data_IF_000235216292
#
_entry.id   IF_000235216292
#
_cell.length_a   1.000
_cell.length_b   1.000
_cell.length_c   1.000
_cell.angle_alpha   90.00
_cell.angle_beta   90.00
_cell.angle_gamma   90.00
#
_symmetry.space_group_name_H-M   'P 1'
#
loop_
_entity.id
_entity.type
_entity.pdbx_description
1 polymer ?
#
# COMPACT_ATOMS: atom_id res chain seq x y z
N UNK A 1 69.02 20.81 16.25
CA UNK A 1 67.29 20.03 16.69
C UNK A 1 66.08 20.05 15.67
N UNK A 2 66.21 19.45 14.42
CA UNK A 2 65.13 19.32 13.17
C UNK A 2 64.46 17.71 13.00
N UNK A 3 63.09 18.32 13.38
CA UNK A 3 62.18 16.97 13.03
C UNK A 3 61.43 16.86 11.33
N UNK A 4 61.78 15.59 11.11
CA UNK A 4 61.12 15.33 9.75
C UNK A 4 59.71 15.74 9.47
N UNK A 5 59.40 16.41 8.84
CA UNK A 5 57.99 16.16 8.27
C UNK A 5 57.26 14.80 6.99
N UNK A 6 56.64 14.75 7.59
CA UNK A 6 56.18 13.36 7.11
C UNK A 6 55.06 13.76 5.85
N UNK A 7 55.31 13.49 4.61
CA UNK A 7 54.18 13.54 3.37
C UNK A 7 53.86 12.74 3.24
N UNK A 8 51.82 12.82 3.32
CA UNK A 8 51.34 11.84 2.57
C UNK A 8 50.89 11.62 1.54
N UNK A 9 50.85 10.67 0.47
CA UNK A 9 50.20 10.51 -0.22
C UNK A 9 48.43 10.94 -1.14
N UNK A 10 49.10 11.32 -2.35
CA UNK A 10 47.52 11.54 -2.95
C UNK A 10 46.13 10.81 -2.76
N UNK A 11 45.36 10.70 -2.49
CA UNK A 11 44.11 9.74 -2.76
C UNK A 11 43.59 9.63 -4.42
N UNK A 12 43.81 8.48 -5.17
CA UNK A 12 43.46 8.72 -6.30
C UNK A 12 41.97 8.12 -6.14
N UNK A 13 41.01 8.80 -6.61
CA UNK A 13 39.15 8.27 -6.90
C UNK A 13 39.82 7.62 -8.34
N UNK A 14 39.96 6.46 -8.10
CA UNK A 14 38.92 5.71 -9.49
C UNK A 14 37.55 5.14 -9.51
N UNK A 15 36.95 5.57 -10.60
CA UNK A 15 35.72 5.36 -10.37
C UNK A 15 35.22 4.03 -10.84
N UNK A 16 34.23 3.41 -10.24
CA UNK A 16 33.97 2.00 -10.38
C UNK A 16 32.97 1.85 -11.68
N UNK A 17 33.16 0.80 -12.70
CA UNK A 17 32.34 0.57 -13.78
C UNK A 17 31.10 -0.06 -13.44
N UNK A 18 30.18 0.35 -14.30
CA UNK A 18 29.17 -0.22 -14.43
C UNK A 18 29.07 -1.21 -15.04
N UNK A 19 27.81 -2.83 -14.41
CA UNK A 19 27.68 -3.85 -15.69
C UNK A 19 27.01 -3.19 -16.38
N UNK A 20 27.01 -3.88 -17.84
CA UNK A 20 26.38 -3.24 -19.33
C UNK A 20 24.85 -4.11 -19.02
N UNK A 21 24.60 -2.94 -20.08
CA UNK A 21 22.94 -3.45 -20.16
C UNK A 21 22.64 -4.77 -21.35
N UNK A 22 21.91 -5.89 -21.01
CA UNK A 22 22.02 -6.61 -21.59
C UNK A 22 20.88 -6.12 -23.30
N UNK A 23 21.51 -6.84 -24.28
CA UNK A 23 20.75 -6.70 -25.34
C UNK A 23 19.42 -7.16 -25.81
N UNK A 24 18.81 -6.52 -26.14
CA UNK A 24 17.39 -7.20 -26.52
C UNK A 24 17.25 -7.97 -28.43
N UNK A 25 16.83 -8.94 -27.82
CA UNK A 25 16.79 -10.08 -29.25
C UNK A 25 15.42 -10.05 -29.92
N UNK A 26 15.88 -9.07 -30.91
CA UNK A 26 15.01 -9.59 -31.46
C UNK A 26 15.51 -11.35 -32.57
N UNK A 27 14.01 -11.58 -32.60
CA UNK A 27 13.81 -12.56 -33.59
C UNK A 27 12.45 -13.07 -33.45
N UNK A 28 11.86 -12.47 -34.88
CA UNK A 28 10.60 -13.07 -35.67
C UNK A 28 11.61 -14.13 -36.47
N UNK A 29 10.32 -14.69 -36.91
CA UNK A 29 9.12 -14.89 -37.93
C UNK A 29 8.23 -15.89 -37.94
N UNK A 30 6.83 -15.44 -38.15
CA UNK A 30 5.86 -16.67 -38.12
C UNK A 30 4.72 -16.06 -37.91
N UNK A 31 3.64 -15.62 -38.18
CA UNK A 31 2.19 -15.90 -37.68
C UNK A 31 1.78 -16.19 -39.16
N UNK A 32 0.65 -16.62 -39.34
CA UNK A 32 -0.33 -16.24 -38.39
C UNK A 32 -1.40 -17.73 -37.99
N UNK A 33 -2.55 -17.35 -37.03
CA UNK A 33 -3.75 -17.94 -36.65
C UNK A 33 -4.42 -16.87 -35.28
N UNK A 34 -4.69 -15.84 -35.65
CA UNK A 34 -6.04 -15.11 -34.62
C UNK A 34 -7.46 -16.28 -34.90
N UNK A 35 -7.87 -15.81 -33.41
CA UNK A 35 -9.37 -15.30 -33.26
C UNK A 35 -8.55 -14.57 -31.88
N UNK A 36 -9.82 -13.62 -31.76
CA UNK A 36 -9.73 -12.44 -30.74
C UNK A 36 -11.04 -12.79 -29.85
N UNK A 37 -10.70 -12.16 -28.36
CA UNK A 37 -11.95 -11.81 -27.78
C UNK A 37 -11.89 -10.80 -27.42
N UNK A 38 -13.00 -9.72 -28.30
CA UNK A 38 -13.58 -8.59 -27.59
C UNK A 38 -14.77 -8.87 -26.55
N UNK A 39 -14.26 -8.75 -25.58
CA UNK A 39 -16.02 -8.89 -24.55
C UNK A 39 -15.31 -7.76 -23.19
N UNK A 40 -15.18 -6.26 -23.87
CA UNK A 40 -15.41 -5.62 -22.65
C UNK A 40 -16.82 -4.77 -22.21
N UNK A 41 -17.06 -5.20 -20.97
CA UNK A 41 -18.37 -5.55 -20.95
C UNK A 41 -18.75 -3.70 -19.96
N UNK A 42 -18.95 -3.09 -20.52
CA UNK A 42 -19.13 -1.57 -19.70
C UNK A 42 -20.76 -1.79 -19.58
N UNK A 43 -20.52 -1.81 -18.12
CA UNK A 43 -22.21 -1.46 -17.37
C UNK A 43 -22.18 -0.13 -17.26
N UNK A 44 -23.10 0.73 -17.99
CA UNK A 44 -23.88 1.96 -17.44
C UNK A 44 -25.27 1.38 -17.58
N UNK A 45 -25.93 2.05 -17.03
CA UNK A 45 -27.78 1.92 -16.70
C UNK A 45 -27.85 2.21 -15.74
N UNK A 46 -28.55 3.77 -15.76
CA UNK A 46 -29.70 4.17 -15.47
C UNK A 46 -30.35 3.96 -13.81
N UNK A 47 -30.27 4.94 -13.19
CA UNK A 47 -30.86 5.32 -12.02
C UNK A 47 -32.87 5.19 -12.65
N UNK A 48 -32.92 4.45 -11.75
CA UNK A 48 -34.62 4.84 -11.48
C UNK A 48 -35.05 3.83 -10.04
N UNK A 49 -35.52 4.88 -9.32
CA UNK A 49 -36.20 4.71 -7.71
C UNK A 49 -37.58 4.17 -8.02
N UNK A 50 -38.17 3.07 -7.70
CA UNK A 50 -39.82 2.79 -7.57
C UNK A 50 -39.75 1.51 -6.73
N UNK A 51 -40.44 1.82 -5.35
CA UNK A 51 -41.08 1.34 -4.63
C UNK A 51 -41.91 0.19 -4.82
N UNK A 52 -41.88 -1.04 -4.10
CA UNK A 52 -43.05 -1.72 -4.45
C UNK A 52 -44.42 -1.62 -3.33
N UNK A 53 -45.14 -1.20 -3.87
CA UNK A 53 -46.63 -1.79 -3.12
C UNK A 53 -47.12 -3.12 -3.23
N UNK A 54 -47.39 -3.13 -1.76
CA UNK A 54 -48.60 -4.09 -0.79
C UNK A 54 -49.09 -5.54 -1.41
N UNK A 55 -50.15 -6.26 -0.61
CA UNK A 55 -50.21 -6.82 0.49
C UNK A 55 -50.45 -7.55 1.23
N UNK A 56 -50.96 -8.62 2.65
CA UNK A 56 -52.18 -8.61 2.86
C UNK A 56 -52.61 -7.66 4.30
N UNK A 57 -53.98 -7.94 4.59
CA UNK A 57 -54.61 -7.78 5.84
C UNK A 57 -54.18 -8.58 7.18
N UNK A 58 -54.37 -7.71 8.02
CA UNK A 58 -54.39 -7.82 9.43
C UNK A 58 -55.09 -6.73 10.55
N UNK A 59 -56.26 -7.04 11.13
CA UNK A 59 -57.37 -6.46 11.90
C UNK A 59 -56.73 -6.38 13.40
N UNK A 60 -57.21 -5.34 14.38
CA UNK A 60 -57.28 -5.32 16.13
C UNK A 60 -55.84 -5.81 16.10
N UNK A 61 -55.41 -4.30 17.13
CA UNK A 61 -55.53 -4.41 18.60
C UNK A 61 -55.21 -2.80 19.01
N UNK A 62 -55.84 -2.25 19.95
CA UNK A 62 -55.17 -0.98 20.45
C UNK A 62 -53.99 -1.13 21.64
N UNK A 63 -53.32 -0.47 21.62
CA UNK A 63 -52.68 0.08 23.31
C UNK A 63 -51.44 1.15 23.05
N UNK A 64 -51.92 2.14 23.93
CA UNK A 64 -51.34 3.12 24.66
C UNK A 64 -49.76 3.44 24.21
N UNK A 65 -49.88 4.49 23.70
CA UNK A 65 -48.86 6.01 24.03
C UNK A 65 -48.18 5.61 25.47
N UNK A 66 -46.95 5.50 25.41
CA UNK A 66 -46.21 5.91 26.81
C UNK A 66 -44.67 6.59 25.85
N UNK A 67 -44.62 7.79 26.31
CA UNK A 67 -43.25 8.96 26.20
C UNK A 67 -41.92 8.21 26.36
N UNK A 68 -41.05 8.10 25.38
CA UNK A 68 -39.74 7.81 26.07
C UNK A 68 -38.81 8.36 26.82
N UNK A 69 -38.59 8.29 27.80
CA UNK A 69 -37.77 8.59 28.83
C UNK A 69 -36.39 9.67 28.13
N UNK A 70 -36.22 10.61 28.34
CA UNK A 70 -34.88 11.21 28.16
C UNK A 70 -33.51 10.43 28.47
N UNK A 71 -32.29 10.24 27.49
CA UNK A 71 -30.90 10.57 28.04
C UNK A 71 -30.16 9.55 28.54
N UNK A 72 -29.48 9.09 27.62
CA UNK A 72 -28.18 8.51 27.86
C UNK A 72 -27.45 7.96 26.17
N UNK A 73 -26.91 8.45 26.07
CA UNK A 73 -25.65 9.33 25.00
C UNK A 73 -24.98 7.45 24.35
N UNK A 74 -25.10 7.91 23.25
CA UNK A 74 -24.60 6.91 22.44
C UNK A 74 -22.80 6.79 22.12
N UNK A 75 -22.47 7.60 23.08
CA UNK A 75 -20.79 7.85 22.81
C UNK A 75 -20.03 6.84 23.18
N UNK A 76 -20.64 6.00 24.20
CA UNK A 76 -20.15 5.04 24.79
C UNK A 76 -20.35 3.43 23.44
N UNK A 77 -20.79 3.44 22.98
CA UNK A 77 -20.54 2.32 21.64
C UNK A 77 -19.48 3.08 20.71
N UNK A 78 -19.37 3.92 20.45
CA UNK A 78 -18.74 4.45 19.29
C UNK A 78 -17.09 4.24 19.83
N UNK A 79 -16.68 4.42 21.41
CA UNK A 79 -15.74 4.59 22.41
C UNK A 79 -15.10 3.10 22.54
N UNK A 80 -16.37 2.45 22.42
CA UNK A 80 -15.91 0.38 22.77
C UNK A 80 -16.11 0.06 21.28
N UNK A 81 -15.94 0.59 20.14
CA UNK A 81 -16.04 0.16 18.69
C UNK A 81 -14.88 0.64 18.31
N UNK A 82 -14.39 1.49 19.07
CA UNK A 82 -12.77 2.27 18.29
C UNK A 82 -11.82 1.82 19.34
N UNK A 83 -12.47 1.24 20.73
CA UNK A 83 -11.14 0.29 21.19
C UNK A 83 -11.02 -0.49 20.79
N UNK A 84 -12.27 -1.69 19.83
CA UNK A 84 -11.67 -3.35 19.45
C UNK A 84 -11.02 -2.91 18.44
N UNK A 85 -10.89 -1.75 17.42
CA UNK A 85 -10.14 -1.52 16.44
C UNK A 85 -9.01 -1.15 16.96
N UNK A 86 -8.64 -0.38 18.14
CA UNK A 86 -7.26 0.02 18.03
C UNK A 86 -6.58 -0.63 19.13
N UNK A 87 -7.13 -1.61 19.60
CA UNK A 87 -6.64 -2.45 20.90
C UNK A 87 -6.81 -1.97 22.25
N UNK A 88 -7.12 -0.75 22.59
CA UNK A 88 -6.60 0.02 23.73
C UNK A 88 -7.68 0.05 24.75
N UNK A 89 -7.90 -1.64 24.75
CA UNK A 89 -8.80 -2.35 26.05
C UNK A 89 -8.18 -3.31 26.62
N UNK A 90 -7.00 -3.90 25.90
CA UNK A 90 -6.43 -4.90 26.72
C UNK A 90 -4.73 -4.13 27.59
N UNK A 91 -4.33 -4.71 28.95
CA UNK A 91 -3.23 -4.11 29.28
C UNK A 91 -2.06 -4.66 28.49
N UNK A 92 -0.89 -4.31 28.50
CA UNK A 92 0.18 -3.84 27.61
C UNK A 92 0.12 -5.41 26.44
N UNK A 93 0.55 -5.01 25.16
CA UNK A 93 0.00 -5.86 24.18
C UNK A 93 1.05 -7.11 24.28
N UNK A 94 0.38 -7.80 24.27
CA UNK A 94 1.57 -8.78 24.31
C UNK A 94 2.15 -8.89 23.03
N UNK A 95 3.13 -9.23 22.89
CA UNK A 95 4.85 -8.95 21.34
C UNK A 95 3.33 -8.98 20.64
N UNK A 96 3.38 -8.01 19.40
CA UNK A 96 2.92 -8.48 18.31
C UNK A 96 3.64 -9.64 17.59
N UNK A 97 3.72 -10.92 17.33
CA UNK A 97 3.82 -12.70 17.48
C UNK A 97 3.52 -13.63 18.42
N UNK A 98 2.70 -13.09 20.05
CA UNK A 98 1.92 -13.90 20.74
C UNK A 98 1.18 -14.93 19.99
N UNK A 99 1.09 -15.35 18.91
CA UNK A 99 0.36 -16.43 18.04
C UNK A 99 1.72 -17.43 17.89
N UNK A 100 2.55 -17.85 18.64
CA UNK A 100 3.26 -18.49 18.88
C UNK A 100 2.82 -19.72 18.29
N UNK A 101 2.53 -20.05 17.49
CA UNK A 101 2.46 -21.55 16.68
C UNK A 101 4.04 -21.68 17.23
N UNK A 102 3.98 -22.97 18.29
CA UNK A 102 4.86 -23.70 18.54
C UNK A 102 5.85 -23.78 17.52
N UNK A 103 7.10 -23.63 17.48
CA UNK A 103 7.83 -24.14 16.84
C UNK A 103 8.15 -25.09 16.19
N UNK A 104 7.61 -26.01 15.24
CA UNK A 104 7.30 -26.54 14.90
C UNK A 104 8.52 -27.13 13.44
N UNK A 105 9.55 -28.02 14.04
CA UNK A 105 10.56 -28.28 12.76
C UNK A 105 9.57 -28.99 11.46
N UNK A 106 8.30 -29.79 12.14
CA UNK A 106 7.20 -30.29 10.43
C UNK A 106 6.60 -29.64 9.83
N UNK A 107 6.37 -28.39 10.51
CA UNK A 107 5.32 -27.06 9.62
C UNK A 107 6.32 -26.95 9.14
N UNK A 108 6.34 -26.86 7.55
CA UNK A 108 6.86 -25.72 6.06
C UNK A 108 6.78 -24.69 6.46
N UNK A 109 5.42 -23.96 7.36
CA UNK A 109 5.29 -22.34 7.30
C UNK A 109 6.00 -22.19 8.44
N UNK A 110 6.74 -22.71 9.48
CA UNK A 110 7.14 -22.63 10.50
C UNK A 110 8.61 -22.04 10.31
N UNK A 111 8.70 -20.77 11.02
CA UNK A 111 10.24 -20.69 11.88
C UNK A 111 11.70 -21.18 11.82
N UNK A 112 10.74 -22.55 12.63
CA UNK A 112 12.08 -23.21 13.10
C UNK A 112 12.27 -25.02 12.24
N UNK A 113 11.38 -24.91 10.79
CA UNK A 113 11.40 -25.59 9.91
C UNK A 113 12.53 -26.65 9.87
N UNK A 114 12.76 -27.68 9.57
CA UNK A 114 14.07 -28.72 9.64
C UNK A 114 13.78 -29.85 8.21
N UNK A 115 13.91 -28.79 7.18
CA UNK A 115 13.62 -29.54 6.23
C UNK A 115 14.57 -30.89 5.80
N UNK A 116 15.63 -31.24 6.77
CA UNK A 116 16.28 -32.75 6.48
C UNK A 116 15.45 -33.48 7.61
N UNK A 117 14.86 -33.19 8.49
CA UNK A 117 13.94 -34.41 8.75
C UNK A 117 12.77 -34.39 9.01
N UNK A 118 12.10 -33.37 8.03
CA UNK A 118 10.81 -33.52 7.69
C UNK A 118 11.14 -34.40 6.16
N UNK A 119 12.69 -34.19 5.38
CA UNK A 119 12.56 -34.96 4.26
C UNK A 119 12.87 -36.69 4.30
N UNK A 120 13.69 -37.37 5.87
CA UNK A 120 13.74 -38.22 6.36
C UNK A 120 12.37 -38.77 6.84
N UNK A 121 11.84 -38.32 7.38
CA UNK A 121 10.46 -38.55 8.02
C UNK A 121 9.38 -39.42 6.55
N UNK A 122 9.60 -37.84 5.75
CA UNK A 122 8.44 -38.30 4.25
C UNK A 122 8.70 -39.87 3.70
N UNK A 123 10.31 -39.89 3.12
CA UNK A 123 10.59 -40.44 2.86
C UNK A 123 10.31 -42.10 3.16
N UNK A 124 10.47 -41.98 4.22
CA UNK A 124 10.83 -43.21 5.05
C UNK A 124 9.24 -43.61 5.54
N UNK A 125 8.17 -42.85 5.59
CA UNK A 125 6.75 -42.88 6.11
C UNK A 125 5.81 -43.07 4.94
N UNK A 126 6.37 -42.81 3.65
CA UNK A 126 5.37 -42.26 2.75
C UNK A 126 5.34 -43.75 1.17
N UNK A 127 4.24 -43.15 0.53
CA UNK A 127 4.56 -44.32 -0.64
C UNK A 127 5.08 -43.80 -1.70
N UNK A 128 5.83 -44.21 -2.57
CA UNK A 128 5.88 -43.53 -3.51
C UNK A 128 5.26 -42.45 -4.88
N UNK A 129 4.05 -43.26 -4.95
CA UNK A 129 2.52 -42.26 -5.32
C UNK A 129 2.69 -41.06 -4.41
N UNK A 130 2.81 -41.20 -3.18
CA UNK A 130 2.39 -39.62 -2.20
C UNK A 130 3.33 -39.22 -2.64
N UNK A 131 4.63 -39.47 -2.44
CA UNK A 131 5.43 -38.57 -2.81
C UNK A 131 5.89 -38.09 -4.12
N UNK A 132 5.52 -38.64 -5.31
CA UNK A 132 5.07 -37.94 -6.40
C UNK A 132 4.36 -36.63 -6.67
N UNK A 133 3.18 -36.90 -5.63
CA UNK A 133 2.07 -35.90 -5.61
C UNK A 133 2.62 -34.78 -4.69
N UNK A 134 3.45 -35.35 -3.57
CA UNK A 134 3.85 -34.36 -2.66
C UNK A 134 4.98 -33.16 -3.72
N UNK A 135 5.51 -33.90 -4.46
CA UNK A 135 6.43 -33.30 -5.05
C UNK A 135 5.48 -32.74 -6.35
N UNK A 136 4.63 -32.71 -7.14
CA UNK A 136 3.80 -31.62 -7.47
C UNK A 136 2.80 -30.90 -7.26
N UNK A 137 2.70 -31.02 -5.92
CA UNK A 137 2.08 -29.86 -5.19
C UNK A 137 3.28 -28.68 -4.66
N UNK A 138 4.79 -29.35 -3.89
CA UNK A 138 5.33 -28.33 -3.86
C UNK A 138 5.76 -27.58 -4.86
N UNK A 139 5.82 -28.37 -6.16
CA UNK A 139 6.62 -27.45 -7.26
C UNK A 139 5.08 -26.23 -8.16
N UNK A 140 4.14 -27.03 -8.02
CA UNK A 140 2.85 -25.44 -7.86
C UNK A 140 3.08 -24.83 -6.93
N UNK A 141 3.00 -24.81 -5.91
CA UNK A 141 3.23 -24.12 -4.65
C UNK A 141 4.46 -23.04 -4.77
N UNK A 142 5.53 -23.77 -5.39
CA UNK A 142 6.64 -22.97 -5.54
C UNK A 142 6.38 -21.51 -6.78
N UNK A 143 5.68 -22.33 -7.82
CA UNK A 143 5.51 -21.71 -9.09
C UNK A 143 4.66 -20.27 -8.58
N UNK A 144 3.31 -20.54 -7.76
CA UNK A 144 2.16 -19.74 -7.24
C UNK A 144 2.93 -18.83 -6.23
N UNK A 145 3.80 -19.10 -5.31
CA UNK A 145 4.56 -17.82 -4.71
C UNK A 145 5.36 -16.98 -5.22
N UNK A 146 6.22 -17.75 -5.98
CA UNK A 146 7.06 -16.75 -6.97
C UNK A 146 6.01 -15.78 -7.73
N UNK A 147 4.93 -16.19 -8.36
CA UNK A 147 4.13 -15.55 -9.05
C UNK A 147 3.50 -14.37 -8.05
N UNK A 148 3.76 -14.61 -7.15
CA UNK A 148 2.68 -13.60 -5.78
C UNK A 148 3.52 -12.65 -5.34
N UNK A 149 5.14 -13.21 -4.96
CA UNK A 149 6.57 -12.39 -5.01
C UNK A 149 6.63 -11.41 -6.09
N UNK A 150 6.78 -11.60 -7.36
CA UNK A 150 6.84 -10.94 -8.11
C UNK A 150 5.45 -9.77 -8.47
N UNK A 151 4.28 -10.23 -8.01
CA UNK A 151 2.90 -9.50 -7.88
C UNK A 151 3.62 -8.14 -7.07
N UNK A 152 3.87 -8.60 -5.72
CA UNK A 152 4.07 -7.82 -4.76
C UNK A 152 5.31 -6.40 -5.26
N UNK A 153 6.58 -7.01 -5.47
CA UNK A 153 7.41 -6.55 -5.67
C UNK A 153 7.13 -5.50 -6.91
N UNK A 154 6.29 -5.51 -7.69
CA UNK A 154 5.67 -4.44 -8.99
C UNK A 154 4.57 -4.06 -8.19
N UNK A 155 3.92 -4.58 -7.72
CA UNK A 155 2.79 -3.55 -7.03
C UNK A 155 3.79 -2.18 -6.19
N UNK A 156 4.38 -2.78 -5.72
CA UNK A 156 5.07 -1.56 -4.53
C UNK A 156 5.92 -0.75 -5.37
N UNK A 157 6.79 -1.25 -6.28
CA UNK A 157 7.59 -0.64 -6.93
C UNK A 157 6.89 0.30 -7.90
N UNK A 158 5.83 -0.15 -8.62
CA UNK A 158 4.40 0.78 -8.87
C UNK A 158 4.12 1.98 -8.13
N UNK A 159 3.73 1.90 -6.79
CA UNK A 159 3.22 2.75 -5.96
C UNK A 159 3.81 3.55 -5.00
N UNK A 160 5.17 3.09 -5.10
CA UNK A 160 6.68 4.00 -4.95
C UNK A 160 6.97 4.88 -6.17
N UNK A 161 6.65 5.00 -7.57
CA UNK A 161 7.31 5.11 -8.33
C UNK A 161 5.77 6.49 -8.38
N UNK A 162 4.67 6.04 -8.32
CA UNK A 162 3.25 7.24 -8.32
C UNK A 162 3.40 8.26 -7.28
N UNK A 163 3.91 7.37 -6.27
CA UNK A 163 4.32 8.37 -5.10
C UNK A 163 4.98 9.42 -5.16
N UNK A 164 6.27 8.97 -5.39
CA UNK A 164 7.36 9.67 -5.85
C UNK A 164 6.69 11.20 -7.15
N UNK A 165 6.30 10.66 -8.49
CA UNK A 165 6.01 11.67 -9.25
C UNK A 165 5.12 12.56 -8.76
N UNK A 166 3.97 11.90 -7.61
CA UNK A 166 3.11 12.70 -6.62
C UNK A 166 3.83 14.09 -5.96
N UNK A 167 4.67 13.53 -5.22
CA UNK A 167 5.50 14.32 -4.59
C UNK A 167 6.19 15.46 -5.30
N UNK A 168 6.90 15.12 -6.71
CA UNK A 168 7.47 15.86 -7.34
C UNK A 168 6.49 17.12 -8.19
N UNK A 169 4.94 16.43 -8.63
CA UNK A 169 4.15 17.31 -9.12
C UNK A 169 3.94 18.50 -7.57
N UNK A 170 3.43 18.07 -6.46
CA UNK A 170 3.71 18.88 -5.33
C UNK A 170 4.79 19.51 -5.11
N UNK A 171 5.78 19.46 -5.01
CA UNK A 171 6.91 20.47 -5.17
C UNK A 171 6.74 21.24 -6.37
N UNK A 172 6.60 20.94 -7.22
CA UNK A 172 6.24 22.35 -8.39
C UNK A 172 5.03 22.95 -8.04
N UNK A 173 4.38 22.58 -7.73
CA UNK A 173 2.92 23.14 -7.22
C UNK A 173 3.37 23.77 -6.02
N UNK A 174 4.51 24.09 -5.04
CA UNK A 174 4.61 24.76 -3.93
C UNK A 174 5.73 25.71 -4.53
N UNK A 175 7.06 25.67 -5.28
CA UNK A 175 7.61 26.36 -5.86
C UNK A 175 6.90 27.57 -6.82
N UNK A 176 5.53 27.24 -7.53
CA UNK A 176 5.24 28.08 -8.26
C UNK A 176 4.46 29.00 -7.53
N UNK A 177 3.44 28.49 -6.09
CA UNK A 177 3.26 29.06 -5.55
C UNK A 177 3.40 30.30 -4.05
N UNK A 178 4.82 30.12 -4.27
CA UNK A 178 5.88 30.87 -3.69
C UNK A 178 6.48 31.96 -4.46
N UNK A 179 6.63 31.90 -5.75
CA UNK A 179 6.70 32.74 -7.01
C UNK A 179 5.67 33.72 -7.29
N UNK A 180 4.10 33.01 -6.79
CA UNK A 180 2.69 34.03 -6.81
C UNK A 180 2.95 35.18 -5.75
N UNK A 181 3.20 34.71 -4.33
CA UNK A 181 3.16 34.97 -3.21
C UNK A 181 4.23 36.44 -3.64
N UNK A 182 5.43 36.07 -3.76
CA UNK A 182 6.89 36.84 -4.16
C UNK A 182 5.87 38.32 -5.13
N UNK A 183 4.72 38.08 -5.72
CA UNK A 183 4.84 39.08 -6.93
C UNK A 183 3.92 39.64 -6.11
N UNK A 184 2.70 39.18 -5.44
CA UNK A 184 2.03 39.47 -4.73
C UNK A 184 1.92 40.82 -3.46
N UNK A 185 3.69 40.23 -3.07
CA UNK A 185 4.25 41.02 -2.14
C UNK A 185 4.77 42.39 -2.52
N UNK A 186 5.27 42.02 -4.17
CA UNK A 186 6.15 43.22 -4.98
C UNK A 186 4.01 44.54 -5.00
N UNK A 187 3.85 44.08 -5.77
CA UNK A 187 2.23 44.68 -6.02
C UNK A 187 1.62 45.46 -4.59
N UNK A 188 1.91 44.64 -3.43
CA UNK A 188 1.36 45.18 -2.22
C UNK A 188 2.40 46.81 -1.91
N UNK A 189 3.79 46.31 -1.90
CA UNK A 189 5.16 47.25 -1.99
C UNK A 189 4.30 48.46 -2.69
N UNK A 190 4.08 47.87 -4.02
CA UNK A 190 4.28 49.22 -4.93
C UNK A 190 2.90 50.07 -4.68
N UNK A 191 1.30 49.66 -4.35
CA UNK A 191 0.36 49.82 -3.68
C UNK A 191 0.74 51.11 -2.35
N UNK A 192 1.84 50.46 -1.26
CA UNK A 192 2.02 50.85 -0.47
C UNK A 192 2.71 51.85 -0.29
N UNK A 193 3.46 52.62 -1.78
CA UNK A 193 4.32 53.44 -2.24
C UNK A 193 3.78 54.39 -3.13
N UNK A 194 2.82 54.04 -3.87
CA UNK A 194 1.43 55.15 -4.15
C UNK A 194 0.85 55.66 -3.52
N UNK A 195 0.33 54.96 -2.49
CA UNK A 195 -0.87 55.96 -1.44
C UNK A 195 0.12 56.85 -0.25
N UNK A 196 1.45 56.19 -0.44
CA UNK A 196 2.53 57.47 0.72
C UNK A 196 2.67 58.60 -0.48
N UNK A 197 2.62 58.36 -1.70
CA UNK A 197 3.15 59.15 -2.53
C UNK A 197 1.89 60.45 -2.68
N UNK A 198 0.60 59.87 -2.80
CA UNK A 198 -0.88 60.48 -2.57
C UNK A 198 -1.29 61.16 -1.47
N UNK A 199 -0.92 60.88 -0.25
CA UNK A 199 -1.13 61.25 1.12
C UNK A 199 -0.28 62.30 1.49
N UNK A 200 1.29 62.31 0.80
CA UNK A 200 2.39 63.08 1.14
C UNK A 200 2.06 64.22 0.19
N UNK A 201 1.63 64.24 -0.78
CA UNK A 201 0.98 65.30 -1.62
C UNK A 201 0.05 66.70 -1.21
N UNK A 202 -1.01 65.76 -0.34
CA UNK A 202 -1.86 67.15 -0.01
C UNK A 202 -1.26 67.55 1.45
N UNK A 203 -0.60 67.60 1.77
CA UNK A 203 0.04 67.70 3.10
C UNK A 203 0.97 69.57 2.91
#
# INVERSE_FOLDING_TARGET
MSLPTLSLPPRSRTPIPRPPSSPLRATTPGSPNTPTPANMRRISSTSTGTLPMSPPSGENERSRMSPPAAGERPKTRARDLLRKHYGLGVGPPPPLGSGAKAADPMDLDSAAFDAKAYYEQLITTSSLPSLLKRENDLLSEIRQLDSERQSLVYNHHHELIAASDTIAAMKSRADHLDADLDLLRAAFSEISRLSTEITGRDS
#
